data_IF_767960051057
#
_entry.id   IF_767960051057
#
_cell.length_a   1.000
_cell.length_b   1.000
_cell.length_c   1.000
_cell.angle_alpha   90.00
_cell.angle_beta   90.00
_cell.angle_gamma   90.00
#
_symmetry.space_group_name_H-M   'P 1'
#
loop_
_entity.id
_entity.type
_entity.pdbx_description
1 polymer ?
#
# COMPACT_ATOMS: atom_id res chain seq x y z
N UNK A 1 54.71 12.05 -5.53
CA UNK A 1 53.54 11.41 -6.51
C UNK A 1 52.11 11.34 -5.56
N UNK A 2 50.97 12.21 -5.62
CA UNK A 2 50.01 12.44 -4.72
C UNK A 2 49.14 10.90 -5.08
N UNK A 3 49.14 9.93 -4.08
CA UNK A 3 47.89 9.34 -4.09
C UNK A 3 46.47 10.12 -3.40
N UNK A 4 45.57 9.76 -4.36
CA UNK A 4 44.02 9.95 -4.75
C UNK A 4 43.77 8.73 -3.76
N UNK A 5 43.07 8.86 -2.32
CA UNK A 5 42.18 8.20 -1.83
C UNK A 5 40.82 8.12 -2.12
N UNK A 6 40.43 7.54 -2.62
CA UNK A 6 38.87 7.75 -3.22
C UNK A 6 38.22 7.30 -1.68
N UNK A 7 37.57 8.36 -1.23
CA UNK A 7 36.47 8.52 0.15
C UNK A 7 35.16 8.01 -0.58
N UNK A 8 35.55 7.07 -0.54
CA UNK A 8 33.60 6.09 -0.61
C UNK A 8 32.81 6.77 0.23
N UNK A 9 32.10 7.51 0.82
CA UNK A 9 30.95 8.25 1.31
C UNK A 9 29.97 7.29 1.22
N UNK A 10 29.60 6.58 2.06
CA UNK A 10 28.78 5.91 2.35
C UNK A 10 27.03 6.88 2.00
N UNK A 11 26.55 6.64 1.21
CA UNK A 11 25.35 7.52 0.83
C UNK A 11 24.23 7.22 1.91
N UNK A 12 23.83 8.06 2.47
CA UNK A 12 23.02 7.48 3.98
C UNK A 12 22.02 7.31 3.57
N UNK A 13 21.68 6.49 3.13
CA UNK A 13 20.48 5.79 2.89
C UNK A 13 19.80 5.22 4.45
N UNK A 14 18.73 6.63 4.41
CA UNK A 14 18.17 6.06 5.60
C UNK A 14 17.47 5.03 5.69
N UNK A 15 16.31 4.41 6.30
CA UNK A 15 16.13 3.17 6.41
C UNK A 15 14.99 2.91 5.79
N UNK A 16 15.08 1.91 4.87
CA UNK A 16 13.93 1.38 3.75
C UNK A 16 12.44 1.81 4.42
N UNK A 17 11.13 2.36 3.34
CA UNK A 17 10.23 2.91 4.13
C UNK A 17 9.29 2.32 4.57
N UNK A 18 9.80 0.22 4.45
CA UNK A 18 9.24 -0.38 5.16
C UNK A 18 9.31 -0.59 6.99
N UNK A 19 10.51 -0.16 6.96
CA UNK A 19 11.38 -0.23 8.15
C UNK A 19 10.97 0.53 8.99
N UNK A 20 10.82 1.77 8.21
CA UNK A 20 10.50 3.42 9.24
C UNK A 20 9.00 2.95 9.43
N UNK A 21 7.90 2.20 8.72
CA UNK A 21 6.65 2.41 8.44
C UNK A 21 6.37 1.31 9.84
N UNK A 22 6.89 0.37 10.13
CA UNK A 22 6.99 -0.60 10.95
C UNK A 22 7.50 0.23 12.60
N UNK A 23 8.54 0.81 12.10
CA UNK A 23 9.27 1.42 13.27
C UNK A 23 8.28 2.19 13.82
N UNK A 24 7.87 3.49 13.28
CA UNK A 24 6.39 4.63 13.47
C UNK A 24 4.81 3.80 13.50
N UNK A 25 4.49 2.32 13.37
CA UNK A 25 3.56 1.77 13.01
C UNK A 25 2.88 2.26 14.54
N UNK A 26 1.73 2.12 14.70
CA UNK A 26 0.40 2.77 15.26
C UNK A 26 0.61 1.02 16.29
N UNK A 27 0.30 1.19 17.44
CA UNK A 27 -0.25 0.08 18.34
C UNK A 27 -1.78 -0.33 17.91
N UNK A 28 -1.99 0.14 17.21
CA UNK A 28 -4.33 0.13 16.87
C UNK A 28 -4.19 -1.53 16.26
N UNK A 29 -5.18 -1.81 15.83
CA UNK A 29 -5.79 -2.62 15.55
C UNK A 29 -6.13 -2.86 14.06
N UNK A 30 -6.40 -3.55 13.17
CA UNK A 30 -6.84 -3.35 11.85
C UNK A 30 -8.26 -4.06 11.96
N UNK A 31 -9.24 -2.97 11.74
CA UNK A 31 -10.52 -3.38 11.63
C UNK A 31 -10.92 -4.47 10.81
N UNK A 32 -11.34 -5.24 11.39
CA UNK A 32 -12.43 -6.49 10.72
C UNK A 32 -13.51 -6.06 9.99
N UNK A 33 -14.16 -6.92 8.94
CA UNK A 33 -15.79 -6.98 8.46
C UNK A 33 -16.06 -8.32 8.01
N UNK A 34 -17.06 -8.71 8.32
CA UNK A 34 -17.39 -9.96 7.67
C UNK A 34 -17.71 -9.95 6.05
N UNK A 35 -17.17 -11.28 5.55
CA UNK A 35 -17.36 -11.92 4.31
C UNK A 35 -18.96 -11.44 3.33
N UNK A 36 -19.67 -11.39 4.13
CA UNK A 36 -21.02 -10.60 3.91
C UNK A 36 -21.53 -9.67 3.72
N UNK A 37 -20.44 -8.79 4.06
CA UNK A 37 -20.93 -7.16 4.12
C UNK A 37 -21.58 -6.71 2.96
N UNK A 38 -22.44 -5.66 2.56
CA UNK A 38 -22.82 -5.22 1.43
C UNK A 38 -21.51 -4.33 0.89
N UNK A 39 -20.40 -3.23 1.47
CA UNK A 39 -19.30 -3.22 1.33
C UNK A 39 -18.26 -3.82 0.50
N UNK A 40 -18.46 -5.03 0.64
CA UNK A 40 -17.69 -5.63 -0.35
C UNK A 40 -18.37 -6.30 -1.13
N UNK A 41 -19.46 -6.65 -1.12
CA UNK A 41 -20.39 -6.60 -3.01
C UNK A 41 -20.16 -5.65 -3.70
N UNK A 42 -20.17 -4.07 -3.20
CA UNK A 42 -20.22 -3.18 -4.01
C UNK A 42 -18.87 -2.81 -4.30
N UNK A 43 -17.49 -3.60 -3.81
CA UNK A 43 -16.40 -3.06 -4.19
C UNK A 43 -15.50 -3.64 -5.78
N UNK A 44 -15.14 -3.19 -5.92
CA UNK A 44 -14.10 -3.67 -7.49
C UNK A 44 -13.27 -4.77 -7.26
N UNK A 45 -12.86 -6.15 -7.44
CA UNK A 45 -11.94 -6.67 -7.53
C UNK A 45 -10.53 -6.23 -7.68
N UNK A 46 -9.35 -6.56 -6.86
CA UNK A 46 -8.20 -5.75 -6.92
C UNK A 46 -7.38 -5.97 -8.27
N UNK A 47 -7.77 -7.25 -9.26
CA UNK A 47 -7.30 -7.36 -10.18
C UNK A 47 -8.50 -7.22 -11.56
N UNK A 48 -9.43 -6.35 -10.98
CA UNK A 48 -10.37 -5.56 -12.46
C UNK A 48 -10.07 -4.66 -12.63
N UNK A 49 -8.59 -4.43 -13.42
CA UNK A 49 -8.63 -2.93 -14.03
C UNK A 49 -9.48 -2.56 -15.23
N UNK A 50 -9.87 -2.94 -15.28
CA UNK A 50 -11.13 -1.97 -16.06
C UNK A 50 -12.20 -1.46 -15.51
N UNK A 51 -12.68 -2.29 -14.30
CA UNK A 51 -13.56 -1.67 -13.14
C UNK A 51 -12.53 -0.52 -12.47
N UNK A 52 -11.62 -1.00 -12.28
CA UNK A 52 -11.08 0.21 -11.35
C UNK A 52 -10.43 1.78 -12.64
N UNK A 53 -9.95 1.39 -13.92
CA UNK A 53 -10.23 2.47 -14.67
C UNK A 53 -11.38 3.34 -14.97
N UNK A 54 -12.64 2.32 -14.78
CA UNK A 54 -13.81 3.74 -14.67
C UNK A 54 -13.75 4.22 -13.97
N UNK A 55 -13.20 3.93 -12.98
CA UNK A 55 -13.35 4.67 -11.13
C UNK A 55 -12.69 5.61 -10.91
N UNK A 56 -11.37 5.87 -12.05
CA UNK A 56 -10.46 7.00 -11.88
C UNK A 56 -10.92 8.53 -11.21
N UNK A 57 -9.99 9.22 -10.28
CA UNK A 57 -10.99 10.71 -9.86
C UNK A 57 -11.87 10.57 -8.80
N UNK A 58 -12.73 9.21 -9.01
CA UNK A 58 -14.30 8.84 -8.30
C UNK A 58 -13.29 8.01 -6.96
N UNK A 59 -14.13 8.08 -5.34
CA UNK A 59 -13.80 7.79 -4.27
C UNK A 59 -14.61 6.04 -4.55
N UNK A 60 -14.48 5.13 -4.36
CA UNK A 60 -14.30 3.51 -4.06
C UNK A 60 -14.13 2.43 -3.02
N UNK A 61 -14.34 1.75 -3.60
CA UNK A 61 -13.73 0.85 -2.51
C UNK A 61 -13.44 -0.69 -3.75
N UNK A 62 -12.26 -1.22 -3.40
CA UNK A 62 -11.91 -2.34 -3.93
C UNK A 62 -11.20 -3.45 -2.95
N UNK A 63 -11.44 -4.22 -3.27
CA UNK A 63 -11.01 -5.62 -2.14
C UNK A 63 -10.28 -6.72 -2.91
N UNK A 64 -9.16 -7.32 -2.18
CA UNK A 64 -8.04 -8.30 -2.82
C UNK A 64 -7.10 -8.80 -1.71
N UNK A 65 -6.34 -9.98 -2.01
CA UNK A 65 -5.41 -10.31 -1.03
C UNK A 65 -4.69 -9.95 -0.88
N UNK A 66 -3.63 -9.53 0.46
CA UNK A 66 -2.42 -8.62 -0.08
C UNK A 66 -1.53 -9.98 -0.46
N UNK A 67 -0.94 -9.81 -1.64
CA UNK A 67 0.28 -10.82 -2.04
C UNK A 67 1.73 -10.12 -1.28
N UNK A 68 2.45 -8.99 -1.86
CA UNK A 68 3.38 -8.76 -0.88
C UNK A 68 3.18 -6.91 -0.27
N UNK A 69 4.34 -6.76 0.71
CA UNK A 69 4.50 -5.39 0.87
C UNK A 69 5.95 -4.75 0.96
N UNK A 70 6.13 -3.68 0.06
CA UNK A 70 6.95 -3.09 -0.38
C UNK A 70 7.52 -2.02 -0.37
N UNK A 71 8.56 -1.59 -0.16
CA UNK A 71 9.05 -0.16 -0.15
C UNK A 71 9.05 0.64 -1.65
N UNK A 72 8.31 1.78 -1.81
CA UNK A 72 9.27 2.77 -2.95
C UNK A 72 10.72 3.20 -3.15
N UNK A 73 11.49 2.63 -3.88
CA UNK A 73 12.56 2.87 -4.18
C UNK A 73 13.31 4.73 -3.65
N UNK A 74 12.33 5.53 -3.24
CA UNK A 74 12.90 6.15 -2.40
C UNK A 74 12.44 6.15 -0.96
N UNK A 75 12.36 5.57 -0.39
CA UNK A 75 11.42 5.14 1.35
C UNK A 75 10.62 6.07 1.13
N UNK A 76 9.98 6.43 0.45
CA UNK A 76 8.34 7.49 0.91
C UNK A 76 7.27 6.78 0.60
N UNK A 77 7.20 5.72 0.75
CA UNK A 77 6.00 5.01 0.45
C UNK A 77 5.73 3.50 0.71
N UNK A 78 5.49 3.11 1.37
CA UNK A 78 4.85 1.55 1.79
C UNK A 78 3.32 1.05 0.83
N UNK A 79 3.77 0.37 -0.10
CA UNK A 79 2.74 -0.67 -1.16
C UNK A 79 2.66 -1.66 -1.19
N UNK A 80 1.30 -1.90 -1.03
CA UNK A 80 0.65 -3.47 -1.03
C UNK A 80 0.28 -3.89 -2.60
N UNK A 81 0.67 -4.55 -2.51
CA UNK A 81 0.64 -5.39 -3.89
C UNK A 81 -0.22 -6.57 -3.81
N UNK A 82 -1.56 -7.23 -4.77
CA UNK A 82 -2.79 -7.62 -4.88
C UNK A 82 -2.49 -8.78 -5.74
N UNK A 83 -1.20 -8.82 -6.33
CA UNK A 83 -0.70 -9.69 -7.32
C UNK A 83 1.28 -10.23 -7.76
N UNK A 84 1.32 -11.13 -8.13
CA UNK A 84 2.87 -12.05 -7.81
C UNK A 84 3.10 -10.65 -9.34
N UNK A 85 2.30 -10.32 -10.42
CA UNK A 85 2.57 -9.47 -11.06
C UNK A 85 1.98 -8.44 -11.06
N UNK A 86 2.90 -7.17 -10.88
CA UNK A 86 2.13 -5.84 -10.60
C UNK A 86 1.48 -5.37 -11.47
N UNK A 87 1.36 -5.26 -12.72
CA UNK A 87 1.17 -5.19 -13.95
C UNK A 87 -0.91 -5.73 -13.36
N UNK A 88 -0.65 -6.60 -13.36
CA UNK A 88 -2.14 -7.62 -13.06
C UNK A 88 -3.29 -7.07 -11.89
N UNK A 89 -3.13 -5.67 -11.32
CA UNK A 89 -3.33 -5.51 -10.18
C UNK A 89 -3.32 -4.20 -10.28
N UNK A 90 -4.16 -3.69 -8.67
CA UNK A 90 -4.94 -2.17 -8.76
C UNK A 90 -3.39 -2.25 -7.64
N UNK A 91 -3.03 -0.65 -7.03
CA UNK A 91 -2.08 -1.18 -5.83
C UNK A 91 -2.86 -0.14 -4.36
N UNK A 92 -2.53 -0.63 -3.31
CA UNK A 92 -3.11 0.61 -2.18
C UNK A 92 -1.53 0.84 -1.79
N UNK A 93 -1.63 2.24 -1.32
CA UNK A 93 -0.04 2.49 -0.69
C UNK A 93 -0.15 3.66 0.82
N UNK A 94 0.40 3.61 1.11
CA UNK A 94 0.69 4.78 2.31
C UNK A 94 2.32 5.58 2.38
N UNK A 95 1.64 6.92 2.58
CA UNK A 95 2.89 7.77 2.27
C UNK A 95 3.72 7.86 3.80
N UNK A 96 4.84 8.30 4.29
CA UNK A 96 5.23 8.91 5.48
C UNK A 96 4.89 9.28 6.20
N UNK A 97 3.36 10.04 5.91
CA UNK A 97 2.78 11.61 6.61
C UNK A 97 1.69 10.92 7.55
N UNK A 98 1.57 9.30 6.77
CA UNK A 98 0.65 8.69 7.43
C UNK A 98 1.31 7.41 8.17
N UNK A 99 2.07 7.08 8.07
CA UNK A 99 2.72 5.41 8.76
C UNK A 99 2.57 5.48 10.19
N UNK A 100 2.55 6.64 10.96
CA UNK A 100 2.13 6.37 12.46
C UNK A 100 0.00 6.34 12.28
N UNK A 101 -0.18 6.39 11.87
CA UNK A 101 -1.95 6.19 11.37
C UNK A 101 -2.32 4.77 11.15
N UNK A 102 -1.34 3.88 10.92
CA UNK A 102 -1.38 2.33 10.04
C UNK A 102 -0.79 1.35 11.58
N UNK A 103 -1.03 0.47 11.69
CA UNK A 103 -0.17 -0.66 12.30
C UNK A 103 0.84 -1.27 11.30
N UNK A 104 1.69 -2.23 11.60
CA UNK A 104 2.45 -2.60 11.00
C UNK A 104 1.94 -3.36 9.43
N UNK A 105 1.94 -2.39 8.40
CA UNK A 105 1.54 -3.33 7.33
C UNK A 105 1.81 -4.67 6.97
N UNK A 106 3.11 -4.97 6.98
CA UNK A 106 3.53 -6.28 6.87
C UNK A 106 2.77 -7.42 7.67
N UNK A 107 1.62 -7.11 8.63
CA UNK A 107 0.18 -7.88 9.01
C UNK A 107 -0.59 -8.38 8.53
N UNK A 108 -0.37 -7.19 7.29
CA UNK A 108 -1.77 -7.78 6.06
C UNK A 108 -1.40 -8.77 5.20
N UNK A 109 0.10 -9.17 5.25
CA UNK A 109 0.50 -10.33 4.63
C UNK A 109 -0.23 -11.37 4.27
N UNK A 110 -0.53 -11.95 3.24
CA UNK A 110 -1.82 -12.92 2.95
C UNK A 110 -3.26 -12.59 3.60
N UNK A 111 -3.39 -11.46 4.09
CA UNK A 111 -5.18 -11.60 4.19
C UNK A 111 -5.50 -10.97 3.16
N UNK A 112 -7.22 -11.45 3.11
CA UNK A 112 -8.04 -10.75 2.26
C UNK A 112 -8.20 -9.20 2.74
N UNK A 113 -8.52 -7.78 2.20
CA UNK A 113 -8.84 -7.06 2.96
C UNK A 113 -9.73 -6.35 1.99
N UNK A 114 -10.42 -4.91 2.65
CA UNK A 114 -10.92 -3.95 1.75
C UNK A 114 -10.48 -2.50 1.70
N UNK A 115 -10.32 -1.78 0.62
CA UNK A 115 -9.52 -0.79 0.41
C UNK A 115 -10.50 0.61 0.41
N UNK A 116 -10.73 1.70 0.53
CA UNK A 116 -11.32 2.51 0.62
C UNK A 116 -10.52 3.79 -0.05
N UNK A 117 -10.99 4.19 -1.10
CA UNK A 117 -10.09 5.87 -1.12
C UNK A 117 -10.61 6.37 -2.37
N UNK A 118 -9.58 7.45 -3.30
CA UNK A 118 -9.76 7.71 -4.32
C UNK A 118 -8.63 7.06 -5.32
N UNK A 119 -9.30 6.53 -6.41
CA UNK A 119 -8.90 6.24 -7.49
C UNK A 119 -7.67 6.94 -8.37
N UNK A 120 -6.45 6.91 -8.61
CA UNK A 120 -5.77 7.69 -9.28
C UNK A 120 -4.78 7.17 -10.36
N UNK A 121 -4.81 7.79 -11.42
CA UNK A 121 -3.46 6.98 -12.35
C UNK A 121 -1.85 7.19 -11.80
N UNK A 122 -1.56 5.98 -11.84
CA UNK A 122 0.03 6.39 -11.82
C UNK A 122 0.44 5.54 -12.36
N UNK A 123 1.64 5.95 -13.21
CA UNK A 123 2.41 4.73 -14.25
C UNK A 123 1.58 3.81 -15.13
N UNK A 124 0.67 4.47 -15.57
CA UNK A 124 -0.03 3.56 -16.14
C UNK A 124 -1.08 2.53 -15.69
N UNK A 125 -1.10 2.28 -14.10
CA UNK A 125 -1.96 1.81 -13.45
C UNK A 125 -3.02 2.47 -12.67
N UNK A 126 -3.68 1.54 -11.42
CA UNK A 126 -4.89 2.42 -10.80
C UNK A 126 -3.98 1.83 -9.45
N UNK A 127 -3.97 3.19 -8.67
CA UNK A 127 -3.49 3.49 -6.94
C UNK A 127 -4.60 3.95 -6.35
N UNK A 128 -4.68 3.61 -4.89
CA UNK A 128 -5.39 4.53 -4.43
C UNK A 128 -4.30 4.61 -2.44
N UNK A 129 -4.02 5.92 -2.40
CA UNK A 129 -3.55 6.32 -1.51
C UNK A 129 -4.45 6.37 -0.14
N UNK A 130 -3.62 5.74 0.60
CA UNK A 130 -4.45 5.59 2.26
C UNK A 130 -4.01 6.55 2.96
N UNK A 131 -4.58 7.17 3.65
CA UNK A 131 -4.15 8.39 4.44
C UNK A 131 -4.39 8.05 6.10
N UNK A 132 -5.78 7.60 6.25
CA UNK A 132 -6.37 7.14 7.56
C UNK A 132 -6.79 5.69 7.58
N UNK A 133 -6.65 5.13 9.16
CA UNK A 133 -6.88 3.50 9.18
C UNK A 133 -8.06 3.47 8.74
N UNK A 134 -8.96 3.86 9.21
CA UNK A 134 -10.64 3.28 8.63
C UNK A 134 -10.97 3.23 7.04
N UNK A 135 -9.82 3.51 6.04
CA UNK A 135 -9.33 3.19 4.99
C UNK A 135 -9.62 1.44 4.34
N UNK A 136 -8.60 1.00 5.41
CA UNK A 136 -8.68 -0.49 5.31
C UNK A 136 -9.34 -1.32 6.26
N UNK A 137 -9.85 -2.57 5.93
CA UNK A 137 -10.45 -3.07 7.11
C UNK A 137 -9.70 -4.80 6.05
N UNK A 138 -9.50 -5.74 7.36
CA UNK A 138 -9.62 -7.35 7.18
C UNK A 138 -10.67 -7.85 6.76
N UNK A 139 -11.01 -8.53 5.63
CA UNK A 139 -12.24 -9.28 5.76
C UNK A 139 -12.39 -10.72 6.43
N UNK A 140 -12.87 -11.08 7.67
CA UNK A 140 -12.81 -12.22 8.04
C UNK A 140 -13.87 -12.32 8.64
#
# INVERSE_FOLDING_TARGET
MWQYKLVNSPKQSGPPAKELQTSLANRAIFETIAPTDERIKSASSAIDLSRAKSLLGQKGAFSGTVFNVRSSTKNSKVVLDFAAQRETAMRAFITARSFSKFPDLEKLLGKKVLIYGIFAPHEGRVEVEMTELGQLKIIE
#
